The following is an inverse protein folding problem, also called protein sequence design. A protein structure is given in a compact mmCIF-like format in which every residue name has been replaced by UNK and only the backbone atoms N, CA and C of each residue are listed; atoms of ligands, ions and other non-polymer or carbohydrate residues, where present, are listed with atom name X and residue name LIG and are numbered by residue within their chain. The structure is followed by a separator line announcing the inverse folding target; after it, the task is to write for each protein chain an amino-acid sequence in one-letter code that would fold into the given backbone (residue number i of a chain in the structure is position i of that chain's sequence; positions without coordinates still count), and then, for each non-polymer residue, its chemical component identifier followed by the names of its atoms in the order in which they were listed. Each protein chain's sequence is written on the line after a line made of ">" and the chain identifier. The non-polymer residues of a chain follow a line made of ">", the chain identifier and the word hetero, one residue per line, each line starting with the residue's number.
data_IF_677131516129
#
_entry.id   IF_677131516129
#
_cell.length_a   1.000
_cell.length_b   1.000
_cell.length_c   1.000
_cell.angle_alpha   90.00
_cell.angle_beta   90.00
_cell.angle_gamma   90.00
#
_symmetry.space_group_name_H-M   'P 1'
#
loop_
_entity.id
_entity.type
_entity.pdbx_description
1 polymer ?
#
# COMPACT_ATOMS: atom_id res chain seq x y z
N UNK A 1 -61.05 -38.21 -24.73
CA UNK A 1 -60.79 -37.13 -23.23
C UNK A 1 -59.21 -37.31 -22.83
N UNK A 2 -58.71 -38.64 -22.65
CA UNK A 2 -57.38 -38.58 -22.03
C UNK A 2 -56.64 -38.55 -22.77
N UNK A 3 -56.63 -37.77 -24.02
CA UNK A 3 -55.53 -37.61 -25.04
C UNK A 3 -55.34 -36.32 -24.74
N UNK A 4 -55.87 -35.29 -24.58
CA UNK A 4 -56.84 -33.97 -24.34
C UNK A 4 -56.12 -33.55 -22.77
N UNK A 5 -56.33 -34.30 -22.11
CA UNK A 5 -56.15 -33.83 -20.50
C UNK A 5 -54.00 -34.36 -20.58
N UNK A 6 -53.59 -35.05 -21.36
CA UNK A 6 -52.20 -35.33 -21.53
C UNK A 6 -51.68 -34.09 -22.16
N UNK A 7 -52.19 -33.96 -23.39
CA UNK A 7 -51.45 -32.53 -24.24
C UNK A 7 -51.63 -31.25 -23.00
N UNK A 8 -52.58 -30.85 -22.20
CA UNK A 8 -52.64 -29.93 -21.18
C UNK A 8 -51.76 -29.29 -20.25
N UNK A 9 -51.42 -31.12 -19.56
CA UNK A 9 -50.33 -31.50 -18.72
C UNK A 9 -48.91 -31.15 -18.77
N UNK A 10 -48.90 -31.66 -20.37
CA UNK A 10 -47.46 -31.44 -20.75
C UNK A 10 -47.10 -29.94 -20.95
N UNK A 11 -48.38 -29.37 -21.53
CA UNK A 11 -48.24 -27.61 -21.97
C UNK A 11 -47.81 -27.52 -20.90
N UNK A 12 -48.64 -27.50 -19.83
CA UNK A 12 -48.82 -26.76 -18.61
C UNK A 12 -46.68 -27.01 -18.07
N UNK A 13 -46.67 -28.52 -17.67
CA UNK A 13 -45.38 -28.54 -17.29
C UNK A 13 -44.43 -27.92 -18.04
N UNK A 14 -44.26 -27.78 -19.10
CA UNK A 14 -43.15 -26.98 -19.79
C UNK A 14 -43.32 -25.34 -19.88
N UNK A 15 -44.43 -25.38 -19.61
CA UNK A 15 -44.44 -23.28 -19.26
C UNK A 15 -43.87 -22.96 -17.59
N UNK A 16 -43.85 -23.52 -16.74
CA UNK A 16 -43.66 -23.98 -15.43
C UNK A 16 -42.61 -24.37 -15.39
N UNK A 17 -41.81 -25.14 -15.82
CA UNK A 17 -40.20 -25.45 -16.52
C UNK A 17 -39.66 -24.68 -16.96
N UNK A 18 -40.11 -23.68 -17.99
CA UNK A 18 -39.48 -22.50 -18.68
C UNK A 18 -39.36 -21.35 -17.81
N UNK A 19 -40.41 -21.17 -17.16
CA UNK A 19 -40.75 -20.37 -15.93
C UNK A 19 -39.39 -20.27 -15.05
N UNK A 20 -39.04 -21.35 -14.55
CA UNK A 20 -38.42 -22.03 -13.38
C UNK A 20 -36.53 -21.60 -14.21
N UNK A 21 -36.74 -21.94 -15.17
CA UNK A 21 -35.24 -22.06 -15.75
C UNK A 21 -34.88 -20.32 -15.86
N UNK A 22 -36.17 -19.17 -16.45
CA UNK A 22 -35.69 -17.85 -16.81
C UNK A 22 -35.75 -17.56 -15.41
N UNK A 23 -35.91 -17.95 -14.27
CA UNK A 23 -35.63 -17.59 -12.86
C UNK A 23 -34.42 -17.93 -12.14
N UNK A 24 -34.10 -18.75 -12.63
CA UNK A 24 -32.64 -19.54 -12.05
C UNK A 24 -31.54 -18.74 -13.15
N UNK A 25 -32.02 -18.36 -14.15
CA UNK A 25 -31.15 -17.66 -15.03
C UNK A 25 -30.77 -16.29 -14.51
N UNK A 26 -32.15 -15.47 -14.21
CA UNK A 26 -31.98 -14.32 -13.69
C UNK A 26 -31.13 -14.02 -12.60
N UNK A 27 -31.38 -15.16 -11.70
CA UNK A 27 -30.93 -15.36 -10.39
C UNK A 27 -29.33 -15.04 -10.50
N UNK A 28 -28.66 -16.34 -11.45
CA UNK A 28 -27.39 -16.62 -11.79
C UNK A 28 -26.90 -15.33 -12.20
N UNK A 29 -27.47 -14.31 -13.65
CA UNK A 29 -27.19 -13.28 -14.02
C UNK A 29 -26.93 -11.82 -13.02
N UNK A 30 -27.77 -11.98 -11.99
CA UNK A 30 -27.87 -11.20 -10.88
C UNK A 30 -26.84 -11.32 -9.88
N UNK A 31 -26.42 -12.86 -9.47
CA UNK A 31 -25.17 -12.73 -8.58
C UNK A 31 -23.76 -12.76 -9.57
N UNK A 32 -23.80 -12.63 -10.66
CA UNK A 32 -22.53 -12.09 -11.69
C UNK A 32 -22.33 -11.15 -11.81
N UNK A 33 -23.34 -10.29 -12.06
CA UNK A 33 -23.10 -9.33 -12.13
C UNK A 33 -23.03 -8.11 -10.96
N UNK A 34 -23.92 -8.92 -9.65
CA UNK A 34 -23.33 -8.64 -8.13
C UNK A 34 -21.92 -8.45 -8.00
N UNK A 35 -21.19 -9.83 -8.26
CA UNK A 35 -20.02 -10.07 -8.56
C UNK A 35 -18.73 -8.90 -9.15
N UNK A 36 -19.12 -9.07 -10.29
CA UNK A 36 -18.55 -8.55 -11.28
C UNK A 36 -18.21 -6.72 -10.59
N UNK A 37 -19.88 -5.90 -10.11
CA UNK A 37 -20.01 -4.56 -9.55
C UNK A 37 -19.24 -4.78 -8.25
N UNK A 38 -19.59 -5.53 -7.57
CA UNK A 38 -18.53 -5.73 -6.31
C UNK A 38 -17.04 -5.69 -6.99
N UNK A 39 -16.26 -6.53 -7.98
CA UNK A 39 -14.93 -6.10 -8.54
C UNK A 39 -14.98 -5.35 -8.48
N UNK A 40 -15.75 -4.50 -9.44
CA UNK A 40 -15.47 -3.09 -9.80
C UNK A 40 -15.14 -1.93 -8.62
N UNK A 41 -15.75 -2.17 -7.62
CA UNK A 41 -15.35 -1.34 -6.44
C UNK A 41 -14.07 -0.51 -6.22
N UNK A 42 -13.76 0.12 -7.03
CA UNK A 42 -12.48 1.52 -7.04
C UNK A 42 -11.04 0.85 -6.81
N UNK A 43 -10.92 0.12 -7.86
CA UNK A 43 -9.52 0.06 -7.85
C UNK A 43 -8.35 1.58 -7.29
N UNK A 44 -8.12 1.81 -5.94
CA UNK A 44 -7.70 3.28 -5.55
C UNK A 44 -6.60 3.43 -6.30
N UNK A 45 -6.32 4.99 -6.44
CA UNK A 45 -5.54 5.76 -7.33
C UNK A 45 -4.78 5.98 -6.57
N UNK A 46 -4.86 5.90 -5.20
CA UNK A 46 -3.59 7.28 -4.33
C UNK A 46 -2.51 6.08 -4.32
N UNK A 47 -1.53 6.95 -4.66
CA UNK A 47 -0.09 6.50 -3.58
C UNK A 47 0.36 7.23 -2.38
N UNK A 48 0.57 6.80 -1.40
CA UNK A 48 0.67 7.01 0.28
C UNK A 48 2.20 7.02 0.04
N UNK A 49 3.18 8.34 0.35
CA UNK A 49 3.83 9.02 0.71
C UNK A 49 4.13 8.91 2.18
N UNK A 50 5.11 7.57 2.96
CA UNK A 50 4.76 7.33 4.56
C UNK A 50 6.61 7.80 4.86
N UNK A 51 6.45 7.46 5.97
CA UNK A 51 7.99 7.68 6.64
C UNK A 51 7.66 8.58 8.08
N UNK A 52 8.86 8.55 9.02
CA UNK A 52 9.16 9.76 10.00
C UNK A 52 9.48 10.60 9.47
N UNK A 53 9.18 11.74 10.52
CA UNK A 53 9.80 13.19 9.89
C UNK A 53 10.97 13.57 9.78
N UNK A 54 11.16 14.45 9.16
CA UNK A 54 12.87 14.81 7.98
C UNK A 54 12.96 13.76 7.12
N UNK A 55 12.93 12.97 6.81
CA UNK A 55 12.77 12.10 5.48
C UNK A 55 12.93 12.62 4.54
N UNK A 56 12.08 13.35 4.22
CA UNK A 56 12.35 14.30 2.80
C UNK A 56 10.72 14.19 2.06
N UNK A 57 10.00 13.54 2.35
CA UNK A 57 8.30 12.77 1.97
C UNK A 57 8.25 14.70 1.50
N UNK A 58 8.03 15.54 1.76
CA UNK A 58 7.44 16.27 1.47
C UNK A 58 8.02 16.89 0.25
N UNK A 59 9.54 16.69 0.25
CA UNK A 59 10.59 17.43 -0.83
C UNK A 59 10.05 16.43 -2.09
N UNK A 60 9.98 15.30 -1.50
CA UNK A 60 9.43 14.43 -2.74
C UNK A 60 8.06 14.77 -3.55
N UNK A 61 7.22 15.03 -2.37
CA UNK A 61 5.87 15.37 -3.19
C UNK A 61 6.15 16.53 -3.93
N UNK A 62 7.13 17.54 -3.71
CA UNK A 62 7.25 19.05 -4.04
C UNK A 62 8.02 18.40 -6.15
N UNK A 63 8.87 17.81 -5.84
CA UNK A 63 9.51 17.62 -6.77
C UNK A 63 8.54 16.83 -7.99
N UNK A 64 7.85 15.78 -7.58
CA UNK A 64 7.00 15.11 -8.29
C UNK A 64 5.54 16.42 -8.90
N UNK A 65 5.25 16.95 -8.10
CA UNK A 65 4.37 18.21 -8.64
C UNK A 65 4.46 18.94 -8.96
N UNK A 66 6.09 20.16 -9.15
CA UNK A 66 6.16 21.10 -9.52
C UNK A 66 7.69 20.75 -10.22
N UNK A 67 8.57 19.79 -10.07
CA UNK A 67 9.78 19.66 -11.35
C UNK A 67 10.84 20.63 -10.00
N UNK A 68 10.40 21.63 -9.00
CA UNK A 68 11.19 22.73 -9.13
C UNK A 68 11.85 22.26 -7.19
N UNK A 69 12.80 22.36 -6.55
CA UNK A 69 13.55 22.62 -5.40
C UNK A 69 12.52 23.29 -4.29
N UNK A 70 11.88 22.99 -3.34
CA UNK A 70 10.72 23.76 -2.08
C UNK A 70 11.53 23.68 -1.10
N UNK A 71 12.18 24.87 0.05
CA UNK A 71 11.88 24.66 0.98
C UNK A 71 10.97 24.14 1.80
N UNK A 72 10.98 22.66 2.25
CA UNK A 72 10.05 22.31 3.11
C UNK A 72 10.06 22.12 4.93
N UNK A 73 9.32 22.14 5.90
CA UNK A 73 9.02 22.46 6.99
C UNK A 73 8.16 21.41 7.55
N UNK A 74 8.39 20.84 9.10
CA UNK A 74 7.20 19.53 8.95
C UNK A 74 6.13 19.92 8.92
N UNK A 75 5.56 18.82 8.32
CA UNK A 75 4.06 18.84 7.26
C UNK A 75 3.14 18.78 8.66
N UNK A 76 2.03 19.67 9.11
CA UNK A 76 0.95 19.56 10.03
C UNK A 76 -0.35 19.04 9.44
N UNK A 77 -0.43 19.34 8.07
CA UNK A 77 -1.37 18.76 7.00
C UNK A 77 -1.32 17.80 6.39
N UNK A 78 -1.71 16.94 6.02
CA UNK A 78 -1.40 16.18 4.28
C UNK A 78 -1.39 17.00 2.93
N UNK A 79 -0.52 16.78 2.19
CA UNK A 79 -0.50 17.61 0.94
C UNK A 79 -1.31 16.41 -0.02
N UNK A 80 -2.03 16.83 -1.15
CA UNK A 80 -2.73 15.79 -2.03
C UNK A 80 -2.31 16.50 -3.27
N UNK A 81 -2.18 16.09 -4.19
CA UNK A 81 -2.08 16.66 -5.69
C UNK A 81 -2.09 14.82 -6.73
N UNK A 82 -2.47 15.12 -8.05
CA UNK A 82 -2.96 14.05 -9.21
C UNK A 82 -1.84 14.46 -10.43
N UNK A 83 -0.97 13.39 -10.32
CA UNK A 83 0.22 13.38 -11.36
C UNK A 83 -0.21 12.39 -12.45
N UNK A 84 -0.44 12.69 -13.64
CA UNK A 84 -0.45 11.46 -15.07
C UNK A 84 1.04 10.97 -15.23
N UNK A 85 0.86 9.42 -14.85
CA UNK A 85 1.54 8.73 -15.12
C UNK A 85 1.04 7.86 -16.04
N UNK A 86 1.78 7.82 -17.73
CA UNK A 86 1.37 7.12 -18.68
C UNK A 86 -0.09 7.55 -18.93
N UNK A 87 -1.13 6.60 -19.62
CA UNK A 87 -2.71 6.96 -19.66
C UNK A 87 -3.86 6.71 -18.53
N UNK A 88 -2.20 6.61 -17.16
CA UNK A 88 -3.14 7.00 -15.74
C UNK A 88 -3.52 7.87 -15.04
N UNK A 89 -4.48 8.44 -14.05
CA UNK A 89 -3.94 9.29 -13.07
C UNK A 89 -3.55 8.85 -12.03
N UNK A 90 -2.37 9.18 -11.11
CA UNK A 90 -2.02 8.41 -9.68
C UNK A 90 -2.40 9.81 -8.92
N UNK A 91 -3.08 9.67 -7.66
CA UNK A 91 -3.36 10.52 -6.95
C UNK A 91 -2.36 10.44 -5.47
N UNK A 92 -1.29 11.39 -5.69
CA UNK A 92 0.12 11.41 -4.53
C UNK A 92 -0.51 12.04 -3.82
N UNK A 93 -0.33 11.76 -1.89
CA UNK A 93 -0.61 11.97 -0.83
C UNK A 93 0.39 11.57 -0.03
N UNK A 94 1.04 12.85 0.83
CA UNK A 94 1.95 12.99 1.31
C UNK A 94 1.38 13.19 2.96
N UNK A 95 1.61 12.16 3.72
CA UNK A 95 0.86 11.73 4.84
C UNK A 95 2.55 12.38 5.83
N UNK A 96 2.00 13.15 6.66
CA UNK A 96 2.30 13.92 7.90
C UNK A 96 3.77 13.12 8.70
N UNK A 97 5.19 13.17 8.72
CA UNK A 97 5.43 11.84 9.71
C UNK A 97 5.89 12.65 10.63
N UNK A 98 5.01 12.99 11.41
CA UNK A 98 5.17 13.65 13.01
C UNK A 98 3.95 12.30 13.82
N UNK A 99 4.79 11.92 14.70
CA UNK A 99 4.36 10.25 15.49
C UNK A 99 2.68 10.40 15.85
N UNK A 100 2.30 11.68 16.21
CA UNK A 100 0.89 12.22 16.74
C UNK A 100 -0.08 12.44 15.73
N UNK A 101 0.70 12.80 14.34
CA UNK A 101 -0.47 12.45 13.48
C UNK A 101 -0.55 11.39 11.98
N UNK A 102 0.61 11.13 11.96
CA UNK A 102 1.11 10.06 11.19
C UNK A 102 0.19 8.98 10.85
N UNK A 103 -0.68 8.14 12.09
CA UNK A 103 -2.14 7.37 12.49
C UNK A 103 -3.11 7.74 12.04
N UNK A 104 -3.70 8.90 12.24
CA UNK A 104 -4.69 9.95 11.76
C UNK A 104 -5.02 9.97 10.21
N UNK A 105 -3.80 10.53 10.14
CA UNK A 105 -3.27 10.40 8.46
C UNK A 105 -3.67 9.51 7.32
N UNK A 106 -2.80 8.59 7.79
CA UNK A 106 -2.68 7.53 7.47
C UNK A 106 -3.95 6.26 6.83
N UNK A 107 -4.58 6.53 8.51
CA UNK A 107 -5.90 5.92 8.36
C UNK A 107 -7.33 6.14 7.33
N UNK A 108 -7.09 7.71 7.44
CA UNK A 108 -8.16 8.41 6.26
C UNK A 108 -7.65 7.91 4.53
N UNK A 109 -6.58 7.86 4.40
CA UNK A 109 -6.41 7.49 2.91
C UNK A 109 -6.16 5.96 2.57
N UNK A 110 -5.79 5.10 3.72
CA UNK A 110 -5.54 3.66 3.25
C UNK A 110 -6.57 3.22 2.79
N UNK A 111 -7.98 2.84 2.56
CA UNK A 111 -8.52 2.47 2.01
C UNK A 111 -8.68 3.12 0.39
N UNK A 112 -8.09 4.00 0.33
CA UNK A 112 -8.19 4.58 -1.40
C UNK A 112 -6.43 3.82 -1.93
N UNK A 113 -5.85 3.14 -1.10
CA UNK A 113 -4.41 2.88 -1.48
C UNK A 113 -4.24 1.90 -2.55
N UNK A 114 -3.85 2.54 -3.91
CA UNK A 114 -3.03 1.91 -5.50
C UNK A 114 -1.63 1.25 -4.74
N UNK A 115 -0.87 1.81 -3.74
CA UNK A 115 0.94 1.88 -3.84
C UNK A 115 1.04 2.20 -2.39
N UNK A 116 1.84 2.04 -1.51
CA UNK A 116 2.66 2.17 -0.40
C UNK A 116 4.24 3.22 -1.11
N UNK A 117 4.70 4.46 -0.59
CA UNK A 117 5.79 4.59 -0.29
C UNK A 117 6.69 4.31 1.05
N UNK A 118 7.20 3.85 1.35
CA UNK A 118 7.91 4.15 2.85
C UNK A 118 9.43 5.17 2.66
N UNK A 119 9.45 6.17 3.01
CA UNK A 119 10.36 7.22 2.66
C UNK A 119 11.50 7.31 4.02
N UNK A 120 12.71 6.15 3.61
CA UNK A 120 13.48 6.71 4.71
C UNK A 120 14.69 7.11 4.78
N UNK A 121 15.20 8.28 5.81
CA UNK A 121 16.66 8.92 5.77
C UNK A 121 17.38 8.32 5.64
N UNK A 122 18.53 7.87 4.53
CA UNK A 122 19.33 6.93 4.72
C UNK A 122 21.05 7.51 5.90
N UNK A 123 21.18 8.54 6.01
CA UNK A 123 22.04 9.15 6.89
C UNK A 123 21.71 8.79 8.26
N UNK A 124 20.75 9.20 8.77
CA UNK A 124 19.79 8.71 10.16
C UNK A 124 19.71 7.39 10.57
N UNK A 125 19.46 6.46 9.55
CA UNK A 125 19.13 5.07 9.56
C UNK A 125 19.26 4.61 10.85
N UNK A 126 20.43 4.18 11.51
CA UNK A 126 21.50 3.62 12.27
C UNK A 126 20.96 4.32 13.90
N UNK A 127 20.32 5.42 13.37
CA UNK A 127 20.14 6.18 14.92
C UNK A 127 18.22 5.56 15.00
N UNK A 128 17.81 5.60 13.99
CA UNK A 128 16.14 5.85 14.18
C UNK A 128 15.79 4.16 13.94
N UNK A 129 16.59 3.37 13.25
CA UNK A 129 16.04 2.04 13.21
C UNK A 129 15.05 1.41 13.87
N UNK A 130 14.73 1.55 15.03
CA UNK A 130 13.61 1.62 15.78
C UNK A 130 12.42 1.67 15.54
N UNK A 131 12.49 3.16 15.52
CA UNK A 131 11.08 3.97 14.95
C UNK A 131 10.97 3.67 13.73
N UNK A 132 11.81 3.14 12.61
CA UNK A 132 11.45 3.39 11.31
C UNK A 132 10.88 2.00 11.14
N UNK A 133 11.60 0.40 11.99
CA UNK A 133 11.12 -0.43 11.63
C UNK A 133 10.00 -0.62 12.38
N UNK A 134 9.52 -0.06 13.81
CA UNK A 134 7.93 0.08 14.43
C UNK A 134 7.19 0.36 13.54
N UNK A 135 7.08 1.72 12.41
CA UNK A 135 6.42 1.92 11.78
C UNK A 135 6.13 1.64 10.69
N UNK A 136 6.76 0.86 10.11
CA UNK A 136 7.03 -0.15 8.67
C UNK A 136 6.30 -1.37 9.09
N UNK A 137 6.34 -1.92 10.54
CA UNK A 137 5.69 -3.11 10.78
C UNK A 137 4.30 -2.75 10.60
N UNK A 138 3.76 -1.45 11.38
CA UNK A 138 2.65 -1.21 11.56
C UNK A 138 1.65 -0.49 10.42
N UNK A 139 2.33 -0.26 9.20
CA UNK A 139 2.18 -0.20 7.80
C UNK A 139 1.56 -1.59 6.98
N UNK A 140 2.45 -2.43 7.46
CA UNK A 140 2.82 -3.95 6.48
C UNK A 140 1.30 -4.68 7.42
N UNK A 141 1.32 -4.45 8.79
CA UNK A 141 0.38 -4.86 9.40
C UNK A 141 -1.17 -4.79 9.32
N UNK A 142 -1.38 -3.35 8.58
CA UNK A 142 -2.44 -3.41 8.47
C UNK A 142 -3.34 -3.84 6.97
N UNK A 143 -4.79 -4.19 7.42
CA UNK A 143 -5.53 -4.77 6.06
C UNK A 143 -5.72 -4.27 4.79
N UNK A 144 -5.20 -3.19 5.18
CA UNK A 144 -5.84 -2.48 3.54
C UNK A 144 -4.03 -2.77 2.96
N UNK A 145 -3.05 -2.79 3.32
CA UNK A 145 -1.86 -2.48 2.70
C UNK A 145 -1.53 -3.92 2.29
N UNK A 146 -1.74 -4.96 3.33
CA UNK A 146 -1.95 -6.51 2.78
C UNK A 146 -3.09 -7.20 1.69
N UNK A 147 -3.62 -6.41 1.57
CA UNK A 147 -4.32 -6.81 -0.15
C UNK A 147 -3.53 -6.98 -1.00
N UNK A 148 -2.30 -6.83 -1.23
CA UNK A 148 -1.27 -7.24 -2.06
C UNK A 148 -1.09 -5.69 -3.20
N UNK A 149 -0.99 -4.79 -1.95
CA UNK A 149 -0.41 -3.53 -2.70
C UNK A 149 0.76 -3.43 -2.79
N UNK A 150 1.84 -2.60 -4.29
CA UNK A 150 2.85 -2.59 -3.92
C UNK A 150 3.31 -1.52 -3.09
N UNK A 151 4.56 -1.80 -2.38
CA UNK A 151 5.06 -0.91 -1.38
C UNK A 151 6.66 -0.73 -1.81
N UNK A 152 7.02 0.83 -1.76
CA UNK A 152 8.55 0.91 -2.36
C UNK A 152 9.29 1.12 -0.71
N UNK A 153 10.27 0.68 -0.70
CA UNK A 153 11.27 1.51 0.84
C UNK A 153 12.11 2.35 -0.70
N UNK A 154 11.84 3.60 0.16
CA UNK A 154 12.76 4.78 -1.02
C UNK A 154 13.73 5.24 -0.12
N UNK A 155 14.75 4.83 -0.11
CA UNK A 155 16.21 5.24 0.84
C UNK A 155 16.62 6.74 0.04
N UNK A 156 16.56 7.74 0.77
CA UNK A 156 16.44 9.20 0.63
C UNK A 156 17.56 9.49 1.14
N UNK A 157 17.66 10.92 0.77
CA UNK A 157 19.14 11.73 0.82
C UNK A 157 20.89 10.74 0.39
N UNK A 158 20.44 10.35 -0.47
CA UNK A 158 21.68 9.23 -1.01
C UNK A 158 22.88 10.55 -1.50
N UNK A 159 22.49 12.00 -1.70
CA UNK A 159 23.41 12.93 -2.03
C UNK A 159 24.07 13.17 -0.81
N UNK A 160 24.26 12.79 0.44
CA UNK A 160 24.97 12.71 1.53
C UNK A 160 26.27 11.82 1.72
N UNK A 161 27.34 11.91 1.74
CA UNK A 161 28.51 10.63 2.26
C UNK A 161 28.40 10.01 3.56
N UNK A 162 27.08 10.16 4.34
CA UNK A 162 27.24 9.27 4.98
C UNK A 162 25.46 8.07 5.19
N UNK A 163 25.38 8.03 3.86
CA UNK A 163 23.85 7.65 3.30
C UNK A 163 24.26 6.36 3.66
N UNK A 164 23.52 5.51 3.79
CA UNK A 164 23.60 3.94 3.57
C UNK A 164 22.48 3.65 2.36
N UNK A 165 23.37 2.54 1.49
CA UNK A 165 22.38 2.06 0.67
C UNK A 165 21.44 1.51 0.27
N UNK A 166 20.41 0.90 -0.13
CA UNK A 166 19.22 0.07 -0.32
C UNK A 166 19.26 -0.97 0.55
N UNK A 167 20.99 -1.94 0.18
CA UNK A 167 21.20 -3.37 0.75
C UNK A 167 21.59 -3.18 1.52
N UNK A 168 21.84 -2.25 2.74
CA UNK A 168 22.63 -2.37 3.97
C UNK A 168 21.35 -1.95 4.68
N UNK A 169 20.01 -0.67 4.63
CA UNK A 169 18.85 -0.44 5.14
C UNK A 169 18.13 -1.81 4.70
N UNK A 170 18.21 -2.70 4.02
CA UNK A 170 17.26 -3.88 3.94
C UNK A 170 17.52 -4.88 5.10
N UNK A 171 18.86 -5.54 5.17
CA UNK A 171 18.83 -5.82 6.51
C UNK A 171 19.40 -5.08 7.45
N UNK A 172 19.55 -4.37 7.95
CA UNK A 172 18.91 -3.28 9.06
C UNK A 172 17.28 -3.57 9.36
N UNK A 173 16.75 -3.66 8.19
CA UNK A 173 14.92 -3.58 8.53
C UNK A 173 14.60 -4.95 9.03
N UNK A 174 15.87 -5.91 8.12
CA UNK A 174 14.92 -7.16 8.30
C UNK A 174 15.61 -7.65 9.78
N UNK A 175 16.63 -7.27 10.34
CA UNK A 175 16.89 -8.01 11.64
C UNK A 175 16.07 -6.97 12.64
N UNK A 176 15.65 -5.77 12.16
CA UNK A 176 14.97 -4.77 13.59
C UNK A 176 13.44 -5.46 13.43
N UNK A 177 12.95 -6.08 12.19
CA UNK A 177 11.71 -6.63 11.96
C UNK A 177 11.83 -7.88 13.23
N UNK A 178 12.67 -8.12 12.85
CA UNK A 178 12.81 -9.39 13.26
C UNK A 178 12.49 -9.95 14.63
N UNK A 179 13.37 -8.77 15.44
CA UNK A 179 13.17 -8.73 17.07
C UNK A 179 11.82 -8.20 17.09
N UNK A 180 10.97 -7.25 16.48
CA UNK A 180 10.01 -6.18 17.04
C UNK A 180 8.51 -7.40 16.65
N UNK A 181 8.76 -8.58 15.54
CA UNK A 181 7.73 -9.60 15.64
C UNK A 181 7.95 -10.68 17.04
N UNK A 182 9.05 -10.73 17.77
CA UNK A 182 9.26 -11.80 18.19
C UNK A 182 9.16 -11.19 19.84
N UNK A 183 9.18 -9.76 19.88
CA UNK A 183 8.36 -9.23 21.80
C UNK A 183 7.44 -9.23 21.35
N UNK A 184 6.77 -8.54 20.01
CA UNK A 184 5.23 -8.37 19.61
C UNK A 184 4.84 -9.78 20.11
N UNK A 185 5.20 -11.03 19.96
CA UNK A 185 4.73 -12.61 20.09
C UNK A 185 4.81 -12.31 21.58
N UNK A 186 5.96 -11.98 22.52
CA UNK A 186 6.25 -12.70 23.44
C UNK A 186 5.21 -12.01 24.39
N UNK A 187 4.74 -11.01 24.34
CA UNK A 187 4.01 -9.75 24.94
C UNK A 187 1.86 -10.72 24.94
N UNK A 188 2.03 -11.39 24.14
CA UNK A 188 0.56 -11.79 23.96
C UNK A 188 0.61 -13.20 24.98
N UNK A 189 1.42 -13.52 25.81
CA UNK A 189 1.23 -14.56 26.64
C UNK A 189 0.86 -13.85 27.81
N UNK A 190 0.54 -12.71 28.32
CA UNK A 190 0.54 -11.63 29.44
C UNK A 190 -0.90 -11.00 29.59
N UNK A 191 -1.61 -10.13 28.49
CA UNK A 191 -2.67 -9.17 28.31
C UNK A 191 -3.07 -8.55 27.17
N UNK A 192 -4.61 -8.73 27.17
CA UNK A 192 -5.66 -8.35 26.01
C UNK A 192 -5.84 -8.38 24.63
N UNK A 193 -7.20 -8.57 24.50
CA UNK A 193 -7.67 -8.89 22.85
C UNK A 193 -7.96 -8.41 21.85
N UNK A 194 -7.41 -6.82 22.05
CA UNK A 194 -8.73 -6.03 20.97
C UNK A 194 -7.39 -5.11 19.53
N UNK A 195 -5.71 -5.57 20.05
CA UNK A 195 -4.92 -5.26 18.68
C UNK A 195 -5.14 -6.85 17.96
N UNK A 196 -5.03 -6.94 16.72
CA UNK A 196 -5.65 -7.69 15.81
C UNK A 196 -4.02 -7.85 15.15
N UNK A 197 -3.07 -8.61 16.25
CA UNK A 197 -1.32 -8.56 15.96
C UNK A 197 -1.38 -9.79 14.97
N UNK A 198 -1.10 -9.09 13.53
CA UNK A 198 -0.54 -9.46 12.79
C UNK A 198 0.71 -10.10 12.76
N UNK A 199 0.94 -11.17 12.30
CA UNK A 199 2.38 -12.01 12.35
C UNK A 199 2.83 -11.50 11.32
N UNK A 200 4.18 -11.26 10.80
CA UNK A 200 4.81 -10.40 9.38
C UNK A 200 5.77 -11.81 9.18
N UNK A 201 5.82 -12.61 8.05
CA UNK A 201 6.96 -13.45 7.37
C UNK A 201 6.29 -15.04 8.22
N UNK A 202 7.47 -15.77 8.04
CA UNK A 202 7.11 -17.47 7.80
C UNK A 202 7.67 -17.41 9.79
N UNK A 203 6.93 -18.38 10.09
CA UNK A 203 7.06 -18.40 11.58
C UNK A 203 8.69 -19.57 11.68
N UNK A 204 9.44 -19.66 12.60
CA UNK A 204 10.61 -20.48 12.79
C UNK A 204 11.80 -19.94 12.11
N UNK A 205 11.94 -19.00 10.76
CA UNK A 205 12.82 -18.42 10.18
C UNK A 205 12.59 -16.84 10.58
N UNK A 206 14.25 -16.46 10.30
CA UNK A 206 14.14 -15.16 10.37
C UNK A 206 13.19 -14.89 9.25
N UNK A 207 13.42 -13.31 9.64
CA UNK A 207 12.08 -12.10 9.22
C UNK A 207 12.79 -11.78 7.77
N UNK A 208 12.70 -11.90 6.63
CA UNK A 208 12.95 -11.48 5.38
C UNK A 208 11.84 -10.81 4.68
N UNK A 209 12.01 -9.95 3.79
CA UNK A 209 11.15 -8.86 3.24
C UNK A 209 10.38 -9.91 1.61
N UNK A 210 11.36 -10.87 1.42
CA UNK A 210 11.08 -12.51 0.27
C UNK A 210 9.54 -13.07 1.05
N UNK A 211 9.29 -13.16 2.37
CA UNK A 211 8.47 -13.95 2.89
C UNK A 211 7.26 -13.29 3.15
N UNK A 212 6.86 -11.87 2.64
CA UNK A 212 5.43 -11.08 2.55
C UNK A 212 5.03 -11.60 1.50
N UNK A 213 3.67 -11.44 1.17
CA UNK A 213 2.72 -11.70 0.06
C UNK A 213 2.86 -10.25 -0.96
N UNK A 214 2.98 -9.31 -0.11
CA UNK A 214 3.27 -8.13 -0.97
C UNK A 214 4.16 -8.08 -1.72
N UNK A 215 4.28 -7.38 -2.60
CA UNK A 215 5.69 -6.66 -3.57
C UNK A 215 6.21 -5.25 -2.94
N UNK A 216 7.68 -5.70 -2.42
CA UNK A 216 8.37 -4.52 -1.65
C UNK A 216 9.81 -4.73 -2.34
N UNK A 217 9.61 -3.52 -2.97
CA UNK A 217 10.67 -3.29 -3.34
C UNK A 217 11.49 -2.12 -3.18
N UNK A 218 12.72 -1.89 -3.35
CA UNK A 218 14.04 -1.02 -2.54
C UNK A 218 14.29 0.12 -3.85
N UNK A 219 14.45 1.06 -3.43
CA UNK A 219 15.25 2.19 -4.46
C UNK A 219 15.64 3.17 -3.99
N UNK A 220 16.85 3.88 -3.97
CA UNK A 220 17.55 5.09 -3.83
C UNK A 220 17.17 6.46 -4.28
N UNK A 221 17.03 7.14 -3.75
CA UNK A 221 17.26 8.83 -4.19
C UNK A 221 17.38 9.63 -3.47
N UNK A 222 17.50 11.09 -4.19
CA UNK A 222 18.19 11.92 -3.67
C UNK A 222 16.67 13.24 -3.93
N UNK A 223 15.96 14.36 -3.28
CA UNK A 223 15.51 15.06 -3.56
C UNK A 223 16.31 16.21 -3.35
N UNK A 224 16.94 16.54 -2.56
CA UNK A 224 17.97 17.85 -2.37
C UNK A 224 18.51 18.31 -3.61
N UNK A 225 18.48 19.28 -4.12
CA UNK A 225 19.49 20.31 -4.73
C UNK A 225 20.19 21.08 -4.47
N UNK A 226 21.47 21.58 -4.19
CA UNK A 226 22.27 22.45 -4.11
C UNK A 226 22.24 23.02 -5.28
N UNK A 227 22.58 22.63 -6.32
CA UNK A 227 23.19 23.22 -7.53
C UNK A 227 21.89 23.17 -8.74
N UNK A 228 21.60 23.96 -9.22
CA UNK A 228 20.81 23.89 -10.76
C UNK A 228 20.73 23.17 -11.46
N UNK A 229 22.42 22.28 -12.07
CA UNK A 229 22.89 21.76 -12.40
C UNK A 229 22.66 20.32 -12.37
N UNK A 230 22.58 19.90 -11.02
CA UNK A 230 22.62 18.35 -10.20
C UNK A 230 21.27 17.92 -10.20
N UNK A 231 20.83 17.47 -11.73
CA UNK A 231 19.55 16.37 -11.48
C UNK A 231 19.02 16.38 -9.75
N UNK A 232 18.14 16.16 -9.69
CA UNK A 232 17.39 15.31 -8.52
C UNK A 232 17.50 13.92 -9.12
N UNK A 233 17.59 13.33 -7.95
CA UNK A 233 17.78 10.92 -8.36
C UNK A 233 16.09 11.08 -7.64
N UNK A 234 15.18 11.10 -8.48
CA UNK A 234 13.92 10.36 -8.57
C UNK A 234 13.42 9.41 -9.85
N UNK A 235 14.44 8.80 -10.16
CA UNK A 235 14.44 7.99 -11.69
C UNK A 235 13.58 6.45 -11.17
N UNK A 236 14.03 6.00 -10.28
CA UNK A 236 13.44 5.45 -10.11
C UNK A 236 11.95 4.84 -9.27
N UNK A 237 11.96 5.85 -8.33
CA UNK A 237 10.53 6.36 -7.67
C UNK A 237 9.82 6.34 -9.22
N UNK A 238 10.13 7.50 -10.12
CA UNK A 238 9.30 7.38 -11.09
C UNK A 238 8.90 6.17 -12.27
N UNK A 239 10.15 5.48 -12.44
CA UNK A 239 9.42 4.14 -13.14
C UNK A 239 8.97 2.99 -12.00
N UNK A 240 9.00 2.80 -10.57
CA UNK A 240 7.80 2.62 -9.73
C UNK A 240 6.77 2.74 -10.14
N UNK A 241 6.38 4.49 -10.01
CA UNK A 241 5.46 4.98 -10.36
C UNK A 241 4.46 4.61 -11.37
N UNK A 242 5.03 4.22 -12.28
CA UNK A 242 4.64 3.94 -13.91
C UNK A 242 4.29 2.22 -14.01
N UNK A 243 5.47 1.62 -13.10
CA UNK A 243 4.96 -0.13 -12.75
C UNK A 243 3.52 -0.04 -11.66
N UNK A 244 3.29 0.82 -11.04
CA UNK A 244 2.03 0.87 -10.56
C UNK A 244 0.66 1.24 -11.18
N UNK A 245 1.17 2.18 -12.16
CA UNK A 245 0.13 3.06 -12.41
C UNK A 245 -1.03 2.61 -13.67
#
# INVERSE_FOLDING_TARGET
>A
MEKQIKSLLEQSGNSQLLGLLVAVFAIIITLVLFVVWRRRKSAGQGILLTGLSDTGKTLIYARLMCSEFVRTYTSVKENTGDIAVNNSSLRIVDIPGDERLRGKYFDKYKSSAKGLVYVIDSVTIQKEIRDVAEYLYNLLSDPCIQKNIPVLILCNKQDQVMAKGCAVIKTLLEKEMNLLRMTKTSQLETTDALSVNVFLGRQGKDFEFSHLDSQIDFANSYAFNKDPQTAADIEELNKWLQKVA
#
